data_IF_983432135919
#
_entry.id   IF_983432135919
#
_cell.length_a   1.000
_cell.length_b   1.000
_cell.length_c   1.000
_cell.angle_alpha   90.00
_cell.angle_beta   90.00
_cell.angle_gamma   90.00
#
_symmetry.space_group_name_H-M   'P 1'
#
loop_
_entity.id
_entity.type
_entity.pdbx_description
1 polymer ?
#
# COMPACT_ATOMS: atom_id res chain seq x y z
N UNK A 1 -7.25 -8.99 -18.93
CA UNK A 1 -5.74 -9.42 -17.77
C UNK A 1 -6.35 -8.89 -16.78
N UNK A 2 -6.83 -9.57 -15.44
CA UNK A 2 -7.04 -9.16 -14.23
C UNK A 2 -5.77 -8.55 -13.21
N UNK A 3 -6.27 -7.96 -12.59
CA UNK A 3 -5.21 -7.19 -11.07
C UNK A 3 -4.04 -8.14 -10.97
N UNK A 4 -2.97 -8.25 -10.82
CA UNK A 4 -2.17 -8.70 -9.83
C UNK A 4 -2.33 -8.90 -8.31
N UNK A 5 -2.13 -10.15 -7.14
CA UNK A 5 -2.30 -10.07 -5.79
C UNK A 5 -1.76 -8.83 -5.44
N UNK A 6 -0.55 -8.15 -5.69
CA UNK A 6 -0.31 -6.64 -5.21
C UNK A 6 -1.22 -5.75 -5.61
N UNK A 7 -1.63 -5.48 -7.17
CA UNK A 7 -2.39 -4.70 -7.25
C UNK A 7 -3.94 -4.81 -6.09
N UNK A 8 -4.27 -6.03 -6.48
CA UNK A 8 -5.58 -6.17 -5.53
C UNK A 8 -5.18 -5.46 -3.90
N UNK A 9 -4.35 -5.76 -3.40
CA UNK A 9 -3.90 -5.28 -2.19
C UNK A 9 -3.90 -3.93 -1.71
N UNK A 10 -2.94 -3.52 -2.77
CA UNK A 10 -3.40 -1.80 -2.76
C UNK A 10 -4.40 -1.30 -3.28
N UNK A 11 -4.88 -1.86 -3.85
CA UNK A 11 -6.61 -0.87 -4.41
C UNK A 11 -7.51 -1.29 -2.97
N UNK A 12 -7.31 -2.26 -2.09
CA UNK A 12 -7.71 -2.62 -1.12
C UNK A 12 -7.62 -1.52 -0.21
N UNK A 13 -6.42 -0.95 0.35
CA UNK A 13 -5.83 -0.09 1.18
C UNK A 13 -6.13 1.31 0.63
N UNK A 14 -6.01 1.28 -0.69
CA UNK A 14 -6.22 3.05 -1.14
C UNK A 14 -8.23 3.37 -1.33
N UNK A 15 -8.84 2.20 -0.67
CA UNK A 15 -10.29 2.03 -0.98
C UNK A 15 -10.70 2.33 -2.20
N UNK A 16 -9.92 1.74 -3.35
CA UNK A 16 -10.25 2.07 -4.76
C UNK A 16 -10.53 0.09 -5.21
N UNK A 17 -11.28 0.64 -6.26
CA UNK A 17 -11.45 -0.53 -7.07
C UNK A 17 -10.59 -1.53 -7.71
N UNK A 18 -9.43 -0.94 -8.86
CA UNK A 18 -8.47 -1.09 -9.34
C UNK A 18 -7.36 -0.25 -9.39
N UNK A 19 -6.29 -0.45 -9.61
CA UNK A 19 -4.82 0.20 -9.77
C UNK A 19 -3.86 -0.37 -10.49
N UNK A 20 -2.99 0.15 -11.65
CA UNK A 20 -2.51 0.26 -12.24
C UNK A 20 -0.83 0.60 -12.15
N UNK A 21 0.07 -0.09 -12.62
CA UNK A 21 1.36 0.61 -12.45
C UNK A 21 1.44 1.50 -12.89
N UNK A 22 2.60 2.50 -12.13
CA UNK A 22 2.99 4.02 -12.56
C UNK A 22 2.08 4.91 -11.65
N UNK A 23 0.40 4.38 -11.13
CA UNK A 23 -0.55 5.39 -10.63
C UNK A 23 0.16 5.91 -9.33
N UNK A 24 -0.37 6.99 -8.71
CA UNK A 24 -0.12 7.39 -7.58
C UNK A 24 -1.38 7.18 -6.81
N UNK A 25 -1.07 6.55 -5.58
CA UNK A 25 -2.31 6.56 -4.48
C UNK A 25 -2.14 6.54 -3.19
N UNK A 26 -2.93 6.91 -2.38
CA UNK A 26 -2.62 6.99 -1.12
C UNK A 26 -3.27 5.83 -0.50
N UNK A 27 -2.47 4.82 0.34
CA UNK A 27 -2.97 3.69 1.17
C UNK A 27 -2.90 3.36 2.79
N UNK A 28 -3.88 3.32 3.32
CA UNK A 28 -3.92 3.03 4.61
C UNK A 28 -2.89 1.97 5.52
N UNK A 29 -2.20 2.42 6.43
CA UNK A 29 -0.75 1.13 7.01
C UNK A 29 -1.72 0.56 7.84
N UNK A 30 -1.80 -0.99 8.21
CA UNK A 30 -2.18 -1.66 8.64
C UNK A 30 -1.22 -1.74 10.28
N UNK A 31 -0.02 -2.16 10.08
CA UNK A 31 1.09 -1.90 10.85
C UNK A 31 2.36 -0.83 10.41
N UNK A 32 2.99 -0.32 11.56
CA UNK A 32 4.08 0.47 11.36
C UNK A 32 5.43 -0.11 12.36
N UNK A 33 6.63 -0.55 11.91
CA UNK A 33 7.31 -1.05 12.84
C UNK A 33 8.66 -0.30 12.70
N UNK A 34 9.24 0.21 13.77
CA UNK A 34 9.95 0.87 13.82
C UNK A 34 11.38 0.26 14.44
N UNK A 35 12.85 0.14 13.85
CA UNK A 35 13.67 -0.28 14.69
C UNK A 35 15.04 1.13 15.34
N UNK A 36 15.72 0.30 16.45
CA UNK A 36 16.39 1.39 17.36
C UNK A 36 16.99 2.81 16.65
N UNK A 37 17.90 2.84 15.66
CA UNK A 37 17.75 4.21 15.09
C UNK A 37 16.86 4.71 14.16
N UNK A 38 16.31 4.54 14.04
CA UNK A 38 15.23 4.62 12.87
C UNK A 38 13.84 5.62 13.46
N UNK A 39 13.38 4.92 14.60
CA UNK A 39 12.30 5.08 15.48
C UNK A 39 12.49 6.59 16.40
N UNK A 40 13.43 7.21 16.91
CA UNK A 40 13.33 8.12 17.14
C UNK A 40 12.36 9.54 16.75
N UNK A 41 11.44 9.27 17.13
CA UNK A 41 10.09 10.06 16.79
C UNK A 41 9.75 10.66 17.66
#
# INVERSE_FOLDING_TARGET
MGMTMTQKILAAHAGLENVKAGQFIEANLDMVLGNDITTPV
#
